data_IF_193176401962
#
_entry.id   IF_193176401962
#
_cell.length_a   1.000
_cell.length_b   1.000
_cell.length_c   1.000
_cell.angle_alpha   90.00
_cell.angle_beta   90.00
_cell.angle_gamma   90.00
#
_symmetry.space_group_name_H-M   'P 1'
#
loop_
_entity.id
_entity.type
_entity.pdbx_description
1 polymer ?
#
# COMPACT_ATOMS: atom_id res chain seq x y z
N UNK A 1 62.62 -16.81 38.04
CA UNK A 1 62.18 -16.42 36.57
C UNK A 1 60.96 -17.33 36.16
N UNK A 2 60.25 -17.36 35.75
CA UNK A 2 59.12 -17.46 34.49
C UNK A 2 57.97 -16.87 34.81
N UNK A 3 57.57 -16.40 32.99
CA UNK A 3 57.11 -15.54 32.47
C UNK A 3 55.82 -15.63 32.61
N UNK A 4 54.69 -14.61 33.08
CA UNK A 4 52.99 -13.93 32.82
C UNK A 4 53.26 -13.61 31.56
N UNK A 5 52.34 -14.46 30.02
CA UNK A 5 51.49 -13.61 29.47
C UNK A 5 50.85 -15.25 28.90
N UNK A 6 48.78 -14.24 28.92
CA UNK A 6 48.70 -13.40 28.42
C UNK A 6 47.97 -13.69 27.33
N UNK A 7 47.27 -14.97 27.34
CA UNK A 7 46.24 -15.23 26.27
C UNK A 7 44.68 -14.76 26.42
N UNK A 8 44.30 -13.64 26.66
CA UNK A 8 43.03 -13.33 27.28
C UNK A 8 42.72 -12.69 26.02
N UNK A 9 42.13 -13.25 25.26
CA UNK A 9 41.28 -13.29 23.95
C UNK A 9 39.68 -14.48 23.44
N UNK A 10 39.01 -14.27 23.00
CA UNK A 10 37.70 -14.83 23.15
C UNK A 10 36.76 -15.63 23.93
N UNK A 11 35.45 -15.11 24.65
CA UNK A 11 34.64 -15.28 24.83
C UNK A 11 33.84 -14.32 25.32
N UNK A 12 33.66 -13.18 24.53
CA UNK A 12 32.36 -12.17 24.20
C UNK A 12 31.30 -12.17 22.85
N UNK A 13 30.74 -13.20 22.83
CA UNK A 13 29.69 -13.97 22.45
C UNK A 13 28.51 -13.95 23.55
N UNK A 14 27.39 -13.04 23.53
CA UNK A 14 26.37 -13.35 23.76
C UNK A 14 25.19 -11.95 24.29
N UNK A 15 25.63 -10.99 23.91
CA UNK A 15 25.49 -9.87 24.63
C UNK A 15 24.84 -8.71 23.02
N UNK A 16 24.34 -9.40 22.49
CA UNK A 16 23.75 -8.54 21.00
C UNK A 16 22.40 -8.74 20.86
N UNK A 17 21.13 -9.39 21.82
CA UNK A 17 20.04 -8.50 21.53
C UNK A 17 19.95 -6.51 20.91
N UNK A 18 20.51 -6.38 19.81
CA UNK A 18 19.95 -5.65 19.21
C UNK A 18 18.71 -5.49 19.06
N UNK A 19 17.64 -5.45 19.82
CA UNK A 19 16.52 -4.80 19.41
C UNK A 19 16.63 -3.19 18.98
N UNK A 20 17.00 -2.83 17.45
CA UNK A 20 16.94 -1.42 17.36
C UNK A 20 15.42 -1.33 16.64
N UNK A 21 15.19 -0.77 17.71
CA UNK A 21 13.77 0.33 17.19
C UNK A 21 14.64 1.30 16.81
N UNK A 22 14.49 1.58 15.40
CA UNK A 22 14.82 3.04 15.23
C UNK A 22 13.84 2.99 13.54
N UNK A 23 12.41 3.23 13.25
CA UNK A 23 12.31 3.95 13.39
C UNK A 23 12.52 5.03 11.68
N UNK A 24 11.04 4.83 11.12
CA UNK A 24 11.08 5.97 9.93
C UNK A 24 11.85 6.33 8.82
N UNK A 25 12.05 5.43 8.10
CA UNK A 25 12.58 5.76 6.33
C UNK A 25 11.46 5.33 5.45
N UNK A 26 10.77 6.19 4.77
CA UNK A 26 9.99 5.72 3.80
C UNK A 26 10.56 5.01 2.84
N UNK A 27 10.45 3.82 2.42
CA UNK A 27 10.77 3.02 1.19
C UNK A 27 9.00 3.17 0.70
N UNK A 28 8.90 3.89 -0.12
CA UNK A 28 8.29 3.57 -1.22
C UNK A 28 8.73 2.65 -2.42
N UNK A 29 8.80 1.21 -1.60
CA UNK A 29 9.66 0.34 -2.67
C UNK A 29 9.19 -0.27 -3.74
N UNK A 30 9.12 0.29 -4.59
CA UNK A 30 8.08 0.30 -6.40
C UNK A 30 8.06 -1.49 -5.83
N UNK A 31 6.85 -1.75 -5.77
CA UNK A 31 6.50 -3.23 -5.82
C UNK A 31 6.35 -3.46 -7.39
N UNK A 32 7.35 -4.80 -7.66
CA UNK A 32 6.92 -5.45 -8.91
C UNK A 32 5.67 -5.47 -9.35
N UNK A 33 4.64 -5.89 -8.73
CA UNK A 33 3.08 -5.83 -8.96
C UNK A 33 2.72 -4.42 -9.35
N UNK A 34 2.57 -3.70 -8.63
CA UNK A 34 2.13 -2.21 -8.80
C UNK A 34 2.63 -0.93 -10.09
N UNK A 35 3.79 -1.85 -10.65
CA UNK A 35 4.43 -1.12 -12.04
C UNK A 35 3.80 -1.62 -12.94
N UNK A 36 2.72 -2.99 -12.80
CA UNK A 36 1.88 -3.14 -14.37
C UNK A 36 0.45 -2.23 -14.21
N UNK A 37 0.20 -1.17 -14.79
CA UNK A 37 -0.77 -0.27 -14.84
C UNK A 37 -2.26 -1.16 -15.01
N UNK A 38 -2.52 -1.93 -15.20
CA UNK A 38 -3.44 -2.99 -15.04
C UNK A 38 -3.53 -3.67 -13.79
N UNK A 39 -3.25 -3.93 -13.05
CA UNK A 39 -2.66 -4.31 -11.24
C UNK A 39 -3.42 -3.30 -10.68
N UNK A 40 -2.85 -1.85 -10.90
CA UNK A 40 -2.84 -0.69 -10.19
C UNK A 40 -4.29 0.28 -11.05
N UNK A 41 -4.89 0.17 -11.85
CA UNK A 41 -6.42 0.52 -12.21
C UNK A 41 -7.31 -0.61 -11.64
N UNK A 42 -6.95 -1.78 -11.49
CA UNK A 42 -7.98 -2.84 -10.63
C UNK A 42 -8.07 -2.44 -9.27
N UNK A 43 -7.15 -2.31 -8.71
CA UNK A 43 -6.52 -2.01 -6.83
C UNK A 43 -7.32 -0.58 -6.48
N UNK A 44 -7.13 0.58 -7.63
CA UNK A 44 -7.64 1.36 -7.80
C UNK A 44 -9.10 1.85 -7.73
N UNK A 45 -9.73 1.17 -8.86
CA UNK A 45 -11.18 0.96 -8.81
C UNK A 45 -12.09 0.68 -7.57
N UNK A 46 -11.50 -0.48 -7.11
CA UNK A 46 -11.50 -0.93 -5.38
C UNK A 46 -11.77 -0.46 -4.56
N UNK A 47 -10.28 0.38 -4.72
CA UNK A 47 -9.66 1.54 -3.14
C UNK A 47 -11.00 2.93 -3.37
N UNK A 48 -11.19 3.14 -4.42
CA UNK A 48 -12.34 4.13 -4.99
C UNK A 48 -13.34 3.82 -4.02
N UNK A 49 -14.02 2.79 -4.36
CA UNK A 49 -15.40 2.19 -4.04
C UNK A 49 -15.29 2.49 -2.43
N UNK A 50 -13.96 1.46 -1.89
CA UNK A 50 -13.61 1.17 -0.13
C UNK A 50 -13.82 3.36 0.68
N UNK A 51 -13.12 3.51 -0.45
CA UNK A 51 -13.25 5.24 -0.05
C UNK A 51 -13.92 6.04 0.36
N UNK A 52 -15.24 5.91 -0.83
CA UNK A 52 -16.27 6.85 -1.13
C UNK A 52 -17.03 7.53 0.36
N UNK A 53 -17.63 6.27 1.05
CA UNK A 53 -18.26 6.35 2.61
C UNK A 53 -17.55 7.25 3.57
N UNK A 54 -15.85 7.80 3.52
CA UNK A 54 -15.17 8.12 4.36
C UNK A 54 -15.00 9.44 3.92
N UNK A 55 -15.21 10.20 2.65
CA UNK A 55 -14.78 11.24 1.86
C UNK A 55 -16.29 12.29 1.79
N UNK A 56 -16.31 13.33 1.68
CA UNK A 56 -17.52 13.87 1.38
C UNK A 56 -18.09 13.57 -0.57
N UNK A 57 -19.04 13.66 -0.91
CA UNK A 57 -18.86 13.59 -2.20
C UNK A 57 -18.37 14.54 -3.18
N UNK A 58 -17.81 14.91 -4.35
CA UNK A 58 -17.51 15.85 -4.70
C UNK A 58 -16.24 16.85 -3.84
N UNK A 59 -15.70 16.52 -3.12
CA UNK A 59 -14.28 16.85 -2.16
C UNK A 59 -12.91 16.65 -3.68
N UNK A 60 -12.07 17.22 -3.66
CA UNK A 60 -10.87 17.71 -4.12
C UNK A 60 -9.83 16.43 -3.33
N UNK A 61 -9.49 15.53 -3.94
CA UNK A 61 -8.57 14.46 -3.40
C UNK A 61 -7.19 14.94 -4.48
N UNK A 62 -6.04 15.10 -3.23
CA UNK A 62 -4.77 15.00 -3.82
C UNK A 62 -4.05 13.88 -3.31
N UNK A 63 -2.94 13.72 -3.57
CA UNK A 63 -1.83 13.11 -3.13
C UNK A 63 -0.27 13.74 -3.37
N UNK A 64 0.49 13.01 -2.24
CA UNK A 64 1.38 13.52 -2.11
C UNK A 64 2.61 13.66 -3.14
N UNK A 65 3.63 14.59 -3.15
CA UNK A 65 4.41 14.59 -4.19
C UNK A 65 5.37 13.43 -4.24
N UNK A 66 5.43 12.73 -3.43
CA UNK A 66 6.53 11.33 -2.88
C UNK A 66 5.86 10.70 -3.10
N UNK A 67 4.73 10.25 -3.66
CA UNK A 67 3.52 9.31 -4.06
C UNK A 67 2.97 8.93 -5.73
N UNK A 68 3.98 9.75 -6.00
CA UNK A 68 3.89 9.53 -7.61
C UNK A 68 4.09 7.82 -8.13
N UNK A 69 3.33 6.98 -7.88
CA UNK A 69 3.12 5.59 -8.26
C UNK A 69 1.90 5.94 -9.34
N UNK A 70 2.08 4.35 -9.96
CA UNK A 70 1.02 3.90 -11.14
C UNK A 70 -0.51 3.99 -10.70
N UNK A 71 -0.26 3.65 -9.42
CA UNK A 71 -1.42 3.16 -8.50
C UNK A 71 -2.30 4.98 -7.99
N UNK A 72 -1.67 5.92 -7.51
CA UNK A 72 -1.98 6.94 -7.14
C UNK A 72 -3.27 7.70 -8.23
N UNK A 73 -1.95 7.86 -9.78
CA UNK A 73 -2.67 8.36 -10.91
C UNK A 73 -3.87 7.15 -11.06
N UNK A 74 -4.30 5.90 -11.27
CA UNK A 74 -4.85 4.99 -10.93
C UNK A 74 -6.12 5.42 -10.02
N UNK A 75 -5.96 5.80 -9.21
CA UNK A 75 -7.06 6.35 -8.03
C UNK A 75 -7.57 7.07 -8.52
N UNK A 76 -6.43 8.38 -8.45
CA UNK A 76 -7.20 9.83 -9.31
C UNK A 76 -8.06 9.47 -10.29
N UNK A 77 -7.85 9.00 -11.37
CA UNK A 77 -8.66 8.35 -12.38
C UNK A 77 -10.17 8.54 -11.56
N UNK A 78 -9.76 7.22 -11.00
CA UNK A 78 -10.97 6.11 -10.51
C UNK A 78 -12.00 7.32 -9.62
N UNK A 79 -11.60 8.01 -8.96
CA UNK A 79 -11.81 9.17 -7.92
C UNK A 79 -12.88 9.77 -8.76
N UNK A 80 -12.15 10.72 -9.96
CA UNK A 80 -12.48 11.54 -10.74
C UNK A 80 -13.69 11.16 -11.45
N UNK A 81 -14.01 9.51 -11.83
CA UNK A 81 -14.65 8.67 -12.42
C UNK A 81 -16.44 8.78 -11.86
N UNK A 82 -16.09 8.62 -10.19
CA UNK A 82 -16.85 8.34 -8.96
C UNK A 82 -17.46 9.91 -8.39
N UNK A 83 -16.91 11.24 -9.78
CA UNK A 83 -17.57 12.75 -8.83
C UNK A 83 -16.15 13.33 -7.88
N UNK A 84 -15.32 12.91 -8.26
CA UNK A 84 -14.14 13.42 -7.09
C UNK A 84 -13.63 14.67 -8.19
N UNK A 85 -12.77 15.59 -7.64
CA UNK A 85 -12.20 16.82 -8.13
C UNK A 85 -10.33 16.04 -7.91
N UNK A 86 -9.63 16.27 -9.00
CA UNK A 86 -8.65 16.26 -8.85
C UNK A 86 -7.57 17.39 -8.29
N UNK A 87 -6.98 17.64 -7.25
CA UNK A 87 -6.26 18.65 -6.50
C UNK A 87 -4.98 19.08 -7.30
N UNK A 88 -4.29 18.38 -8.30
CA UNK A 88 -3.37 18.36 -8.90
C UNK A 88 -2.70 20.19 -9.30
N UNK A 89 -3.91 20.99 -9.54
CA UNK A 89 -3.69 22.00 -10.49
C UNK A 89 -4.57 23.12 -10.47
N UNK A 90 -4.80 23.33 -8.84
CA UNK A 90 -5.91 24.60 -8.16
C UNK A 90 -5.11 25.51 -7.64
N UNK A 91 -5.39 26.13 -7.12
CA UNK A 91 -5.43 27.00 -5.74
C UNK A 91 -6.23 26.83 -4.68
N UNK A 92 -7.10 25.87 -4.94
CA UNK A 92 -7.57 24.68 -3.99
C UNK A 92 -6.86 24.03 -3.39
N UNK A 93 -5.62 23.38 -4.00
CA UNK A 93 -5.07 22.42 -3.32
C UNK A 93 -4.88 22.41 -1.74
N UNK A 94 -4.54 23.32 -1.36
CA UNK A 94 -4.81 23.72 0.78
C UNK A 94 -6.21 23.13 0.98
N UNK A 95 -7.44 23.15 0.38
CA UNK A 95 -8.38 22.67 0.47
C UNK A 95 -8.30 21.18 0.38
N UNK A 96 -7.74 20.42 -0.65
CA UNK A 96 -7.98 19.10 -0.76
C UNK A 96 -7.57 17.95 0.16
N UNK A 97 -8.33 16.66 0.07
CA UNK A 97 -8.19 15.88 0.90
C UNK A 97 -6.88 15.46 0.21
N UNK A 98 -5.99 15.18 1.22
CA UNK A 98 -4.52 14.64 1.46
C UNK A 98 -4.91 13.00 1.92
N UNK A 99 -4.78 12.24 0.13
CA UNK A 99 -4.50 10.48 0.57
C UNK A 99 -3.17 10.58 0.43
N UNK A 100 -2.38 9.31 1.31
CA UNK A 100 -1.02 9.26 1.65
C UNK A 100 -1.81 7.22 0.70
N UNK A 101 -0.75 6.18 0.31
CA UNK A 101 -0.32 5.08 -0.42
C UNK A 101 0.50 4.80 0.35
N UNK A 102 0.04 3.60 0.74
CA UNK A 102 1.61 2.33 1.48
C UNK A 102 1.54 1.32 1.06
N UNK A 103 2.16 0.57 0.53
CA UNK A 103 2.19 -0.48 -0.34
C UNK A 103 2.98 -2.06 0.01
N UNK A 104 3.15 -2.83 0.88
CA UNK A 104 4.07 -3.78 1.03
C UNK A 104 3.83 -5.63 0.24
N UNK A 105 4.50 -5.95 -0.41
CA UNK A 105 4.37 -7.47 -0.42
C UNK A 105 4.85 -8.61 -0.07
N UNK A 106 4.32 -9.14 0.39
CA UNK A 106 4.55 -10.17 1.93
C UNK A 106 3.87 -11.70 1.26
N UNK A 107 4.88 -12.16 1.16
CA UNK A 107 4.74 -14.06 0.51
C UNK A 107 3.80 -13.99 -0.95
N UNK A 108 4.07 -13.46 -1.79
CA UNK A 108 3.27 -12.74 -3.10
C UNK A 108 2.00 -11.84 -2.98
N UNK A 109 1.39 -11.96 -1.92
CA UNK A 109 0.12 -10.82 -1.41
C UNK A 109 0.96 -9.42 -1.38
N UNK A 110 -0.09 -8.49 -2.31
CA UNK A 110 -0.04 -7.03 -2.28
C UNK A 110 -0.93 -6.61 -0.89
N UNK A 111 0.13 -5.98 0.26
CA UNK A 111 -1.12 -4.87 1.29
C UNK A 111 -1.02 -3.90 0.78
N UNK A 112 -2.14 -3.10 0.92
CA UNK A 112 -2.08 -1.64 -0.03
C UNK A 112 -2.78 -0.85 1.22
N UNK A 113 -2.37 0.09 1.71
CA UNK A 113 -3.35 1.17 2.67
C UNK A 113 -3.03 2.80 1.92
N UNK A 114 -4.57 2.57 2.47
CA UNK A 114 -5.10 4.68 1.78
C UNK A 114 -5.18 5.25 3.15
N UNK A 115 -4.79 5.92 3.46
CA UNK A 115 -4.98 6.69 4.64
C UNK A 115 -5.42 8.07 4.37
N UNK A 116 -6.57 8.94 4.83
CA UNK A 116 -6.92 10.30 4.43
C UNK A 116 -6.38 11.17 6.14
N UNK A 117 -6.90 11.89 6.20
CA UNK A 117 -6.47 12.90 7.68
C UNK A 117 -7.12 12.21 8.44
N UNK A 118 -8.80 11.23 8.20
CA UNK A 118 -9.34 10.63 9.48
C UNK A 118 -9.49 9.37 9.87
N UNK A 119 -8.77 8.85 8.51
CA UNK A 119 -9.12 7.15 8.23
C UNK A 119 -7.90 6.95 7.51
N UNK A 120 -7.67 5.57 8.39
CA UNK A 120 -6.78 4.11 7.12
C UNK A 120 -7.49 3.17 6.40
N UNK A 121 -7.27 3.11 5.77
CA UNK A 121 -7.93 1.74 4.82
C UNK A 121 -6.72 0.94 4.75
N UNK A 122 -6.68 -0.62 5.13
CA UNK A 122 -6.03 -1.56 5.00
C UNK A 122 -6.63 -2.86 4.10
N UNK A 123 -5.92 -3.09 2.90
CA UNK A 123 -6.64 -4.06 2.37
C UNK A 123 -5.54 -4.83 1.70
N UNK A 124 -5.65 -6.66 1.53
CA UNK A 124 -4.52 -7.36 0.94
C UNK A 124 -5.36 -7.62 -0.16
N UNK A 125 -4.17 -7.78 -1.71
CA UNK A 125 -4.96 -8.16 -2.77
C UNK A 125 -3.83 -8.95 -3.26
N UNK A 126 -4.51 -10.22 -3.89
CA UNK A 126 -3.81 -11.51 -4.70
C UNK A 126 -4.07 -11.34 -5.86
N UNK A 127 -2.80 -11.78 -6.58
CA UNK A 127 -2.70 -11.77 -8.22
C UNK A 127 -3.70 -12.72 -8.43
N UNK A 128 -4.22 -12.86 -9.55
CA UNK A 128 -5.12 -14.11 -10.20
C UNK A 128 -4.26 -14.84 -10.56
N UNK A 129 -3.35 -15.50 -9.93
CA UNK A 129 -2.32 -16.81 -11.07
C UNK A 129 -3.74 -17.67 -11.54
N UNK A 130 -3.89 -17.74 -12.32
CA UNK A 130 -4.06 -18.83 -13.41
C UNK A 130 -4.04 -19.80 -12.72
N UNK A 131 -4.43 -20.89 -11.48
CA UNK A 131 -4.44 -22.70 -11.57
C UNK A 131 -4.76 -23.07 -12.72
N UNK A 132 -3.93 -23.49 -13.35
CA UNK A 132 -4.08 -24.27 -14.76
C UNK A 132 -4.05 -25.45 -13.79
N UNK A 133 -5.57 -26.45 -13.73
CA UNK A 133 -5.75 -27.51 -13.56
C UNK A 133 -7.16 -27.75 -13.08
N UNK A 134 -7.77 -28.48 -14.37
CA UNK A 134 -8.60 -29.21 -14.19
C UNK A 134 -9.86 -28.78 -15.39
N UNK A 135 -9.68 -29.77 -16.36
CA UNK A 135 -10.55 -29.68 -17.49
C UNK A 135 -12.32 -29.63 -17.26
N UNK A 136 -13.10 -29.38 -17.86
CA UNK A 136 -14.50 -29.63 -18.41
C UNK A 136 -15.10 -28.60 -19.19
N UNK A 137 -15.14 -28.60 -20.73
CA UNK A 137 -16.29 -28.44 -21.14
C UNK A 137 -16.98 -26.64 -21.31
N UNK A 138 -16.49 -26.45 -22.65
CA UNK A 138 -17.77 -25.52 -23.32
C UNK A 138 -18.25 -24.31 -22.71
N UNK A 139 -17.30 -23.25 -22.59
CA UNK A 139 -17.65 -21.93 -22.73
C UNK A 139 -16.29 -21.12 -22.59
N UNK A 140 -16.85 -19.93 -23.63
CA UNK A 140 -15.77 -19.04 -24.26
C UNK A 140 -15.23 -18.38 -23.15
N UNK A 141 -13.94 -18.73 -22.75
CA UNK A 141 -13.48 -18.01 -21.68
C UNK A 141 -13.21 -16.52 -22.19
N UNK A 142 -13.55 -15.56 -21.56
CA UNK A 142 -13.48 -14.25 -21.34
C UNK A 142 -11.81 -14.12 -20.94
N UNK A 143 -11.35 -13.57 -21.63
CA UNK A 143 -9.93 -12.83 -21.51
C UNK A 143 -9.57 -12.98 -20.11
N UNK A 144 -9.62 -13.50 -19.05
CA UNK A 144 -8.92 -12.66 -17.83
C UNK A 144 -7.30 -12.16 -17.76
N UNK A 145 -7.56 -10.76 -18.66
CA UNK A 145 -6.73 -10.24 -18.65
C UNK A 145 -5.29 -10.12 -17.19
N UNK A 146 -4.41 -10.78 -17.95
CA UNK A 146 -3.23 -10.57 -17.10
C UNK A 146 -2.81 -9.12 -16.20
N UNK A 147 -3.61 -9.29 -15.19
CA UNK A 147 -3.34 -8.29 -14.36
C UNK A 147 -4.60 -7.92 -13.68
N UNK A 148 -5.41 -9.23 -13.35
CA UNK A 148 -6.62 -8.87 -12.60
C UNK A 148 -6.02 -9.28 -11.02
N UNK A 149 -5.92 -7.82 -10.15
CA UNK A 149 -6.04 -8.81 -8.51
C UNK A 149 -7.26 -8.98 -7.89
N UNK A 150 -7.51 -10.17 -6.94
CA UNK A 150 -8.77 -9.86 -6.22
C UNK A 150 -8.23 -9.84 -4.57
N UNK A 151 -9.23 -8.79 -3.43
CA UNK A 151 -9.27 -8.70 -2.39
C UNK A 151 -8.97 -10.65 -2.04
N UNK A 152 -8.06 -10.19 -1.08
CA UNK A 152 -7.48 -11.66 -0.14
C UNK A 152 -8.01 -11.65 1.39
N UNK A 153 -8.74 -11.19 1.67
CA UNK A 153 -9.60 -10.47 3.07
C UNK A 153 -10.28 -9.74 3.45
N UNK A 154 -10.64 -9.17 4.56
CA UNK A 154 -11.23 -8.36 4.74
C UNK A 154 -10.81 -6.72 4.85
N UNK A 155 -11.45 -5.82 4.67
CA UNK A 155 -11.45 -4.33 4.86
C UNK A 155 -10.50 -4.27 5.74
N UNK A 156 -9.71 -3.84 6.12
CA UNK A 156 -9.67 -2.83 7.66
C UNK A 156 -9.83 -1.45 7.56
N UNK A 157 -10.60 -1.15 8.92
CA UNK A 157 -10.72 0.29 8.75
C UNK A 157 -10.06 1.07 10.24
N UNK A 158 -9.36 1.76 10.22
CA UNK A 158 -9.03 2.44 11.49
C UNK A 158 -9.43 3.74 11.67
N UNK A 159 -9.90 4.23 12.73
CA UNK A 159 -9.72 5.89 12.81
C UNK A 159 -8.38 6.58 13.25
N UNK A 160 -8.47 7.61 12.85
CA UNK A 160 -6.85 8.45 12.99
C UNK A 160 -7.15 9.20 14.07
N UNK A 161 -7.91 8.96 15.16
CA UNK A 161 -7.54 9.67 16.28
C UNK A 161 -6.28 10.42 16.33
N UNK A 162 -6.81 11.69 16.66
CA UNK A 162 -5.27 12.86 16.84
C UNK A 162 -4.75 12.77 18.03
N UNK A 163 -4.15 11.61 18.45
CA UNK A 163 -3.40 11.95 19.52
C UNK A 163 -2.86 13.23 20.28
N UNK A 164 -3.55 14.09 20.47
CA UNK A 164 -2.91 15.20 21.32
C UNK A 164 -1.91 14.30 22.25
N UNK A 165 -0.62 14.04 22.17
CA UNK A 165 0.52 14.14 23.29
C UNK A 165 0.44 15.55 23.77
N UNK A 166 -0.34 15.69 24.80
CA UNK A 166 0.02 16.85 25.92
C UNK A 166 1.59 16.65 26.65
#
# INVERSE_FOLDING_TARGET
MNQSAGFLFVALVLCGCQTTSDREGGENREEGALRNPAVAASIASDLSGDLAPFIPQGSAVAFGPDEAQPLSYALSEAMVRQGYRSGSNDDRAQEAIQLRIWSAEVEGDLLVRLSTPSHRLSKVYRQGVYRQGGSSHGGHPDPVQSGSVFPAGPLLVETITGGASS
#
